data_IF_804963105024
#
_entry.id   IF_804963105024
#
_cell.length_a   1.000
_cell.length_b   1.000
_cell.length_c   1.000
_cell.angle_alpha   90.00
_cell.angle_beta   90.00
_cell.angle_gamma   90.00
#
_symmetry.space_group_name_H-M   'P 1'
#
loop_
_entity.id
_entity.type
_entity.pdbx_description
1 polymer ?
#
# COMPACT_ATOMS: atom_id res chain seq x y z
N UNK A 1 -34.31 33.22 -17.84
CA UNK A 1 -32.94 33.77 -17.90
C UNK A 1 -31.84 32.54 -18.03
N UNK A 2 -30.94 33.03 -19.15
CA UNK A 2 -29.97 32.21 -20.01
C UNK A 2 -28.15 32.89 -19.17
N UNK A 3 -28.04 32.17 -18.29
CA UNK A 3 -26.57 32.43 -18.27
C UNK A 3 -25.58 32.82 -19.37
N UNK A 4 -24.80 33.88 -19.55
CA UNK A 4 -23.96 34.30 -20.77
C UNK A 4 -22.77 33.22 -20.61
N UNK A 5 -22.42 33.10 -21.10
CA UNK A 5 -20.92 32.62 -22.18
C UNK A 5 -19.73 32.29 -20.74
N UNK A 6 -19.41 34.07 -19.90
CA UNK A 6 -18.79 34.22 -19.02
C UNK A 6 -19.26 33.73 -17.78
N UNK A 7 -20.44 33.88 -16.89
CA UNK A 7 -21.03 33.68 -16.16
C UNK A 7 -21.22 32.14 -16.01
N UNK A 8 -21.09 30.87 -17.03
CA UNK A 8 -21.14 29.56 -17.10
C UNK A 8 -19.84 29.19 -17.31
N UNK A 9 -18.81 29.81 -17.43
CA UNK A 9 -17.08 29.40 -17.20
C UNK A 9 -16.61 30.09 -16.21
N UNK A 10 -17.17 31.27 -15.49
CA UNK A 10 -16.78 30.93 -14.32
C UNK A 10 -17.47 30.59 -12.70
N UNK A 11 -18.51 29.80 -13.02
CA UNK A 11 -19.22 28.84 -12.53
C UNK A 11 -18.78 27.27 -12.44
N UNK A 12 -18.29 26.91 -13.73
CA UNK A 12 -17.36 25.87 -13.91
C UNK A 12 -16.33 25.90 -13.53
N UNK A 13 -15.52 26.93 -13.32
CA UNK A 13 -13.93 27.36 -12.70
C UNK A 13 -14.35 26.98 -11.18
N UNK A 14 -15.46 27.67 -10.54
CA UNK A 14 -15.90 27.73 -9.16
C UNK A 14 -15.93 26.44 -9.12
N UNK A 15 -16.81 25.45 -9.42
CA UNK A 15 -16.96 24.14 -8.80
C UNK A 15 -15.94 23.69 -9.19
N UNK A 16 -14.92 24.02 -10.21
CA UNK A 16 -13.95 22.94 -9.92
C UNK A 16 -12.50 23.36 -8.59
N UNK A 17 -12.66 24.62 -8.51
CA UNK A 17 -11.62 25.07 -7.32
C UNK A 17 -12.39 24.15 -6.43
N UNK A 18 -13.37 24.16 -5.74
CA UNK A 18 -14.22 23.70 -4.83
C UNK A 18 -14.14 22.28 -4.58
N UNK A 19 -14.00 21.60 -5.48
CA UNK A 19 -13.78 20.00 -5.81
C UNK A 19 -12.50 19.54 -5.88
N UNK A 20 -11.40 20.42 -6.22
CA UNK A 20 -9.91 20.79 -5.86
C UNK A 20 -9.49 21.13 -4.58
N UNK A 21 -10.11 22.01 -3.79
CA UNK A 21 -10.31 22.15 -2.25
C UNK A 21 -10.39 20.86 -1.55
N UNK A 22 -11.62 20.23 -1.38
CA UNK A 22 -11.99 19.11 -0.99
C UNK A 22 -11.08 17.64 -0.75
N UNK A 23 -10.16 17.80 -2.18
CA UNK A 23 -9.17 16.84 -2.17
C UNK A 23 -7.91 16.63 -2.74
N UNK A 24 -7.12 18.53 -1.95
CA UNK A 24 -6.02 18.34 -1.87
C UNK A 24 -5.66 18.21 -0.66
N UNK A 25 -5.93 18.35 0.43
CA UNK A 25 -5.37 17.81 1.78
C UNK A 25 -4.96 16.33 1.73
N UNK A 26 -5.35 15.71 1.03
CA UNK A 26 -5.56 14.25 0.86
C UNK A 26 -4.42 13.71 -0.19
N UNK A 27 -4.46 14.38 -1.24
CA UNK A 27 -3.02 14.57 -1.73
C UNK A 27 -1.95 15.21 -1.35
N UNK A 28 -2.12 15.61 -0.61
CA UNK A 28 -0.92 16.78 -0.06
C UNK A 28 -0.45 15.61 1.46
N UNK A 29 -1.38 14.70 1.76
CA UNK A 29 -1.08 13.76 2.63
C UNK A 29 -0.38 12.89 1.91
N UNK A 30 -0.60 12.08 0.92
CA UNK A 30 0.38 11.15 0.33
C UNK A 30 1.33 11.58 -0.43
N UNK A 31 1.71 12.69 -0.43
CA UNK A 31 2.88 13.16 -0.77
C UNK A 31 3.93 13.71 0.23
N UNK A 32 3.22 13.71 1.19
CA UNK A 32 4.27 13.84 2.78
C UNK A 32 4.47 12.49 2.92
N UNK A 33 3.52 11.40 2.79
CA UNK A 33 3.28 10.19 3.17
C UNK A 33 4.89 9.71 2.35
N UNK A 34 5.14 9.77 1.10
CA UNK A 34 6.34 9.13 0.27
C UNK A 34 7.26 10.05 0.41
N UNK A 35 7.71 11.22 1.16
CA UNK A 35 9.04 11.99 1.30
C UNK A 35 9.47 11.21 2.48
N UNK A 36 8.28 10.66 3.46
CA UNK A 36 8.62 9.53 4.51
C UNK A 36 8.96 8.30 4.24
N UNK A 37 8.65 8.26 3.52
CA UNK A 37 9.12 6.17 2.77
C UNK A 37 9.98 6.40 2.24
N UNK A 38 10.86 7.50 1.54
CA UNK A 38 11.68 7.58 0.86
C UNK A 38 12.91 7.78 1.52
N UNK A 39 12.58 8.38 3.09
CA UNK A 39 13.36 9.02 4.15
C UNK A 39 13.93 7.69 5.12
N UNK A 40 12.99 6.79 5.08
CA UNK A 40 12.94 5.43 5.85
C UNK A 40 13.79 4.35 5.33
N UNK A 41 13.14 4.17 3.40
CA UNK A 41 14.08 3.49 2.61
C UNK A 41 15.34 3.85 2.48
N UNK A 42 16.14 4.91 2.65
CA UNK A 42 17.64 5.67 2.96
C UNK A 42 18.32 5.47 4.11
N UNK A 43 17.78 5.06 4.92
CA UNK A 43 18.38 4.90 7.00
C UNK A 43 18.91 3.60 6.35
N UNK A 44 19.78 3.40 6.94
CA UNK A 44 20.31 2.04 7.14
C UNK A 44 19.77 1.05 8.21
N UNK A 45 18.71 1.48 9.29
CA UNK A 45 17.80 0.78 10.00
C UNK A 45 16.63 -0.24 9.16
N UNK A 46 16.28 0.43 8.08
CA UNK A 46 15.47 0.22 6.85
C UNK A 46 15.75 -1.47 6.98
N UNK A 47 18.02 -1.61 6.68
CA UNK A 47 18.11 -2.99 5.92
C UNK A 47 17.83 -3.85 6.75
N UNK A 48 18.26 -3.53 7.94
CA UNK A 48 18.17 -3.96 9.48
C UNK A 48 16.95 -5.25 9.98
N UNK A 49 15.91 -3.71 9.66
CA UNK A 49 14.53 -3.89 9.47
C UNK A 49 13.76 -5.16 8.78
N UNK A 50 14.07 -5.18 7.45
CA UNK A 50 13.87 -6.24 6.07
C UNK A 50 14.70 -7.51 6.56
N UNK A 51 15.93 -7.57 7.59
CA UNK A 51 16.49 -9.09 7.51
C UNK A 51 16.03 -9.39 9.08
N UNK A 52 15.36 -8.92 9.79
CA UNK A 52 14.55 -9.34 10.53
C UNK A 52 12.81 -9.89 10.30
N UNK A 53 12.68 -9.34 9.09
CA UNK A 53 11.39 -9.35 8.77
C UNK A 53 11.63 -11.00 7.59
N UNK A 54 12.78 -10.74 6.68
CA UNK A 54 12.98 -12.18 6.10
C UNK A 54 13.33 -13.46 7.00
N UNK A 55 13.97 -12.91 8.00
CA UNK A 55 14.19 -14.00 8.99
C UNK A 55 12.94 -14.87 10.01
N UNK A 56 12.09 -13.71 10.12
CA UNK A 56 10.78 -14.54 10.08
C UNK A 56 9.93 -15.04 9.43
N UNK A 57 10.12 -14.24 8.19
CA UNK A 57 9.32 -15.35 6.71
C UNK A 57 9.77 -17.00 6.56
N UNK A 58 11.36 -16.40 6.58
CA UNK A 58 11.46 -17.85 6.45
C UNK A 58 11.46 -18.99 7.82
N UNK A 59 11.10 -18.16 9.05
CA UNK A 59 10.96 -19.52 10.17
C UNK A 59 9.78 -19.78 9.96
N UNK A 60 9.03 -18.70 9.57
CA UNK A 60 7.24 -18.57 9.24
C UNK A 60 6.99 -20.14 7.89
N UNK A 61 7.99 -20.10 6.88
CA UNK A 61 7.98 -20.98 5.94
C UNK A 61 8.40 -22.58 6.20
N UNK A 62 9.18 -22.56 7.66
CA UNK A 62 9.45 -23.83 8.11
C UNK A 62 8.19 -24.73 8.69
N UNK A 63 8.07 -23.83 9.52
CA UNK A 63 6.46 -23.82 10.47
C UNK A 63 5.28 -24.42 9.26
N UNK A 64 5.42 -23.79 8.01
CA UNK A 64 3.72 -23.86 7.17
C UNK A 64 4.64 -25.28 6.53
N UNK A 65 5.82 -25.55 6.53
CA UNK A 65 6.03 -27.06 5.80
C UNK A 65 6.02 -28.08 6.53
N UNK A 66 6.06 -27.86 8.07
CA UNK A 66 6.31 -28.76 9.02
C UNK A 66 4.63 -29.29 8.95
N UNK A 67 3.68 -28.33 9.19
CA UNK A 67 2.41 -28.61 9.50
C UNK A 67 1.81 -29.28 7.82
N UNK A 68 2.37 -28.94 6.82
CA UNK A 68 2.19 -29.42 5.34
C UNK A 68 2.49 -31.08 5.42
N UNK A 69 3.95 -31.23 6.12
CA UNK A 69 4.00 -32.66 6.38
C UNK A 69 3.04 -33.29 7.13
N UNK A 70 2.68 -32.63 8.32
CA UNK A 70 2.11 -33.35 9.20
C UNK A 70 0.44 -33.84 7.99
N UNK A 71 -0.03 -32.75 7.19
CA UNK A 71 -1.20 -33.06 6.38
C UNK A 71 -0.74 -34.19 5.20
N UNK A 72 0.37 -34.33 5.10
CA UNK A 72 0.55 -35.47 3.85
C UNK A 72 1.25 -36.61 4.55
N UNK A 73 1.41 -36.70 5.42
CA UNK A 73 1.80 -38.20 6.39
C UNK A 73 0.42 -38.87 6.79
N UNK A 74 0.22 -40.18 5.67
CA UNK A 74 -0.86 -41.08 5.46
C UNK A 74 -0.60 -41.61 6.79
N UNK A 75 0.30 -41.44 8.14
CA UNK A 75 -0.30 -42.10 8.98
C UNK A 75 -1.18 -41.39 10.09
N UNK A 76 -1.01 -40.28 10.02
CA UNK A 76 -2.02 -39.32 10.60
C UNK A 76 -3.48 -39.30 10.25
N UNK A 77 -3.91 -40.19 11.20
CA UNK A 77 -5.77 -40.37 10.91
C UNK A 77 -6.36 -39.73 11.55
N UNK A 78 -6.00 -38.98 13.02
CA UNK A 78 -6.29 -38.03 13.83
C UNK A 78 -7.14 -36.47 13.05
N UNK A 79 -8.49 -36.64 13.14
CA UNK A 79 -8.97 -35.87 12.74
C UNK A 79 -8.60 -34.34 13.66
N UNK A 80 -8.51 -34.25 14.55
CA UNK A 80 -8.18 -33.06 15.68
C UNK A 80 -6.69 -32.87 14.82
N UNK A 81 -6.44 -33.59 15.18
CA UNK A 81 -4.59 -33.16 14.43
C UNK A 81 -4.34 -32.67 12.49
N UNK A 82 -5.43 -33.05 11.95
CA UNK A 82 -5.35 -32.36 10.56
C UNK A 82 -5.62 -31.17 10.37
N UNK A 83 -6.99 -30.92 11.79
CA UNK A 83 -7.91 -29.78 12.05
C UNK A 83 -6.65 -28.71 12.70
N UNK A 84 -5.57 -29.24 13.22
CA UNK A 84 -4.83 -28.09 13.78
C UNK A 84 -3.84 -27.68 12.72
N UNK A 85 -3.18 -28.89 12.04
CA UNK A 85 -2.13 -28.42 10.73
C UNK A 85 -2.87 -27.92 9.78
N UNK A 86 -4.36 -27.83 9.60
CA UNK A 86 -4.72 -26.69 8.52
C UNK A 86 -4.96 -25.28 9.36
N UNK A 87 -5.20 -25.53 10.31
CA UNK A 87 -5.57 -23.73 10.65
C UNK A 87 -3.68 -23.27 11.35
N UNK A 88 -2.99 -23.84 11.40
CA UNK A 88 -1.24 -23.63 11.62
C UNK A 88 -0.90 -23.37 9.78
N UNK A 89 -1.39 -23.93 8.92
CA UNK A 89 -1.17 -23.50 7.66
C UNK A 89 -1.80 -22.81 7.29
N UNK A 90 -2.62 -22.15 7.41
CA UNK A 90 -3.89 -20.82 7.06
C UNK A 90 -3.25 -19.76 7.87
N UNK A 91 -2.54 -19.46 9.08
CA UNK A 91 -1.99 -18.64 10.32
C UNK A 91 -0.57 -18.59 9.75
N UNK A 92 -0.09 -19.15 9.44
CA UNK A 92 1.56 -19.15 9.02
C UNK A 92 1.32 -18.30 7.51
N UNK A 93 0.26 -19.09 6.51
CA UNK A 93 0.27 -18.20 5.28
C UNK A 93 -0.37 -16.66 5.10
N UNK A 94 -1.46 -16.63 5.86
CA UNK A 94 -1.72 -15.07 6.66
C UNK A 94 -0.45 -14.44 7.42
N UNK A 95 0.01 -14.73 7.77
CA UNK A 95 1.02 -13.95 8.62
C UNK A 95 2.49 -13.75 7.26
N UNK A 96 3.07 -14.72 6.90
CA UNK A 96 4.08 -14.30 5.35
C UNK A 96 3.35 -13.25 4.54
N UNK A 97 1.91 -13.34 4.38
CA UNK A 97 1.26 -12.17 3.12
C UNK A 97 1.55 -10.76 4.16
N UNK A 98 1.11 -10.79 5.49
CA UNK A 98 0.99 -9.77 6.02
C UNK A 98 2.72 -8.90 6.28
N UNK A 99 3.19 -9.84 6.24
CA UNK A 99 4.42 -9.41 5.95
C UNK A 99 5.61 -8.85 4.77
N UNK A 100 4.90 -9.29 3.89
CA UNK A 100 5.42 -9.25 2.23
C UNK A 100 4.61 -7.83 2.20
N UNK A 101 3.58 -7.34 2.63
CA UNK A 101 2.50 -6.22 2.41
C UNK A 101 3.40 -5.37 3.24
N UNK A 102 4.26 -5.60 4.08
CA UNK A 102 4.19 -4.33 5.21
C UNK A 102 6.04 -3.89 4.30
N UNK A 103 6.33 -4.96 3.60
CA UNK A 103 7.57 -4.72 3.12
C UNK A 103 7.92 -4.14 1.76
N UNK A 104 6.27 -3.85 1.16
CA UNK A 104 6.03 -3.34 -0.19
C UNK A 104 5.20 -1.99 0.08
N UNK A 105 4.66 -1.63 1.41
CA UNK A 105 4.13 -0.63 1.85
C UNK A 105 4.99 0.83 1.92
N UNK A 106 6.18 0.97 1.75
CA UNK A 106 6.72 2.00 1.47
C UNK A 106 7.21 2.29 0.31
N UNK A 107 7.46 1.46 -0.88
CA UNK A 107 6.77 1.58 -2.54
C UNK A 107 5.83 1.84 -2.59
N UNK A 108 5.01 1.66 -2.51
CA UNK A 108 3.44 1.93 -2.57
C UNK A 108 2.95 3.81 -2.15
N UNK A 109 3.55 4.09 -1.27
CA UNK A 109 3.54 5.37 -0.66
C UNK A 109 4.13 6.06 -1.57
N UNK A 110 5.10 5.80 -2.14
CA UNK A 110 6.32 6.58 -3.31
C UNK A 110 5.38 7.06 -4.65
N UNK A 111 4.78 5.45 -5.06
CA UNK A 111 4.06 5.78 -6.10
C UNK A 111 2.59 6.57 -6.11
N UNK A 112 2.17 6.56 -4.73
CA UNK A 112 1.06 6.93 -4.63
C UNK A 112 1.35 8.76 -4.41
N UNK A 113 2.32 9.06 -4.04
CA UNK A 113 2.86 10.30 -3.57
C UNK A 113 3.53 10.94 -4.75
N UNK A 114 3.87 10.01 -6.24
CA UNK A 114 4.22 10.70 -7.01
C UNK A 114 2.88 10.99 -7.91
N UNK A 115 1.82 10.03 -8.18
CA UNK A 115 0.51 10.61 -8.18
C UNK A 115 -0.40 11.67 -7.99
N UNK A 116 0.20 11.73 -6.72
CA UNK A 116 -0.62 12.90 -5.92
C UNK A 116 -0.07 14.00 -6.56
N UNK A 117 1.89 14.11 -6.25
CA UNK A 117 1.92 15.14 -6.86
C UNK A 117 1.56 16.05 -8.34
N UNK A 118 1.75 14.86 -9.20
CA UNK A 118 1.66 15.10 -10.77
C UNK A 118 -0.46 15.33 -10.66
N UNK A 119 -1.06 15.08 -9.68
CA UNK A 119 -2.29 16.18 -9.53
C UNK A 119 -2.45 17.21 -9.15
N UNK A 120 -1.87 17.74 -8.01
CA UNK A 120 -1.58 18.90 -7.80
C UNK A 120 -1.13 19.73 -8.52
N UNK A 121 0.09 19.26 -9.43
CA UNK A 121 0.58 20.23 -10.07
C UNK A 121 -0.48 20.82 -11.46
N UNK A 122 -1.42 19.67 -11.58
CA UNK A 122 -2.29 19.69 -12.92
C UNK A 122 -3.78 21.05 -12.06
N UNK A 123 -3.76 20.33 -10.89
CA UNK A 123 -4.66 21.50 -10.16
C UNK A 123 -4.39 22.96 -10.34
N UNK A 124 -2.66 23.04 -9.69
CA UNK A 124 -2.23 24.35 -9.35
C UNK A 124 -1.80 24.99 -11.24
N UNK A 125 -2.35 24.17 -12.25
CA UNK A 125 -2.60 24.66 -13.66
C UNK A 125 -0.79 25.12 -13.86
N UNK A 126 -0.22 24.33 -13.23
CA UNK A 126 1.49 23.97 -14.12
C UNK A 126 1.91 22.90 -14.76
N UNK A 127 0.41 22.40 -15.52
CA UNK A 127 0.55 20.88 -16.25
C UNK A 127 0.76 21.12 -17.97
N UNK A 128 0.23 22.33 -18.33
CA UNK A 128 0.22 23.19 -19.86
C UNK A 128 1.30 24.45 -20.17
N UNK A 129 2.40 24.25 -20.07
CA UNK A 129 2.90 25.38 -20.86
C UNK A 129 3.65 24.99 -22.05
N UNK A 130 3.10 23.82 -22.51
CA UNK A 130 4.17 23.07 -23.38
C UNK A 130 3.06 22.07 -24.66
N UNK A 131 2.84 23.30 -25.37
CA UNK A 131 1.88 22.64 -26.70
C UNK A 131 1.72 24.02 -28.05
#
# INVERSE_FOLDING_TARGET
MSLTRDEWGDRVASGTREKAADVRPQLEGLRQAAVKAELLTGNEHWNWFLSYIQDAIETTEKHRAAFQAVMADSKTVSHESLLEAKIGIAECSARIEAWKVVMELPKDFMEMGEQAKNLIDRLDGKGDDGA
#
